data_IF_310284658274
#
_entry.id   IF_310284658274
#
_cell.length_a   1.000
_cell.length_b   1.000
_cell.length_c   1.000
_cell.angle_alpha   90.00
_cell.angle_beta   90.00
_cell.angle_gamma   90.00
#
_symmetry.space_group_name_H-M   'P 1'
#
loop_
_entity.id
_entity.type
_entity.pdbx_description
1 polymer ?
#
# COMPACT_ATOMS: atom_id res chain seq x y z
N UNK A 1 32.19 -33.55 13.72
CA UNK A 1 32.51 -32.61 13.04
C UNK A 1 31.02 -31.57 12.49
N UNK A 2 30.29 -30.84 13.52
CA UNK A 2 29.07 -29.99 12.90
C UNK A 2 29.60 -28.88 12.03
N UNK A 3 29.22 -29.11 10.79
CA UNK A 3 29.11 -27.45 10.13
C UNK A 3 27.65 -26.58 10.40
N UNK A 4 27.44 -26.40 11.19
CA UNK A 4 26.67 -25.61 11.32
C UNK A 4 26.94 -24.40 10.08
N UNK A 5 26.15 -24.62 9.02
CA UNK A 5 26.04 -23.04 8.40
C UNK A 5 25.43 -21.97 8.93
N UNK A 6 26.10 -21.28 8.86
CA UNK A 6 24.86 -19.83 9.13
C UNK A 6 24.62 -19.26 8.59
N UNK A 7 22.97 -19.40 8.25
CA UNK A 7 22.08 -18.88 7.13
C UNK A 7 22.16 -17.46 7.46
N UNK A 8 22.81 -16.86 6.75
CA UNK A 8 22.62 -15.10 7.18
C UNK A 8 20.87 -14.83 7.39
N UNK A 9 20.85 -14.64 8.69
CA UNK A 9 19.44 -14.39 9.20
C UNK A 9 18.79 -12.89 8.10
N UNK A 10 19.20 -12.45 7.45
CA UNK A 10 18.99 -11.28 6.91
C UNK A 10 19.41 -10.80 5.43
N UNK A 11 18.83 -11.75 4.49
CA UNK A 11 18.82 -11.26 2.99
C UNK A 11 17.98 -10.13 2.50
N UNK A 12 18.64 -8.97 1.80
CA UNK A 12 17.80 -8.00 1.23
C UNK A 12 18.47 -7.99 -0.22
N UNK A 13 17.30 -7.86 -1.21
CA UNK A 13 17.75 -7.38 -2.63
C UNK A 13 16.80 -6.47 -3.18
N UNK A 14 17.62 -5.52 -3.27
CA UNK A 14 17.33 -4.48 -4.86
C UNK A 14 16.70 -5.29 -6.54
N UNK A 15 15.02 -5.20 -6.49
CA UNK A 15 15.32 -4.98 -7.92
C UNK A 15 14.62 -3.64 -8.61
N UNK A 16 14.62 -2.53 -8.09
CA UNK A 16 14.96 -1.20 -8.78
C UNK A 16 16.16 -0.82 -9.08
N UNK A 17 16.08 -1.03 -10.94
CA UNK A 17 17.11 -0.73 -11.84
C UNK A 17 16.43 0.09 -12.83
N UNK A 18 17.41 0.40 -13.80
CA UNK A 18 17.37 1.04 -14.93
C UNK A 18 16.24 0.45 -15.95
N UNK A 19 14.99 0.87 -15.99
CA UNK A 19 14.49 0.26 -16.85
C UNK A 19 13.04 -1.20 -15.68
N UNK A 20 13.52 -1.26 -15.37
CA UNK A 20 12.46 -2.43 -13.84
C UNK A 20 11.26 -1.29 -13.37
N UNK A 21 11.41 -0.20 -13.33
CA UNK A 21 10.01 0.92 -13.10
C UNK A 21 10.18 1.63 -14.03
N UNK A 22 8.61 1.97 -14.37
CA UNK A 22 8.25 3.13 -14.89
C UNK A 22 8.82 4.03 -14.07
N UNK A 23 9.14 4.96 -14.38
CA UNK A 23 10.18 6.06 -13.60
C UNK A 23 9.01 7.42 -13.66
N UNK A 24 8.88 8.19 -12.48
CA UNK A 24 8.16 9.44 -12.70
C UNK A 24 8.45 10.41 -13.92
N UNK A 25 9.37 9.98 -14.58
CA UNK A 25 9.00 10.68 -16.08
C UNK A 25 8.11 9.94 -17.18
N UNK A 26 7.80 8.55 -17.29
CA UNK A 26 7.31 7.94 -17.53
C UNK A 26 5.92 8.07 -17.56
N UNK A 27 5.51 8.39 -16.10
CA UNK A 27 3.95 8.42 -15.75
C UNK A 27 4.09 9.68 -15.68
N UNK A 28 4.25 11.03 -15.72
CA UNK A 28 4.40 11.97 -16.00
C UNK A 28 4.12 12.71 -17.42
N UNK A 29 4.65 12.13 -18.51
CA UNK A 29 4.74 11.77 -19.88
C UNK A 29 3.02 11.04 -20.26
N UNK A 30 2.78 10.20 -19.46
CA UNK A 30 1.72 9.43 -19.81
C UNK A 30 0.46 10.10 -19.43
N UNK A 31 0.80 10.22 -17.61
CA UNK A 31 -0.88 11.08 -17.23
C UNK A 31 -0.70 12.47 -17.51
N UNK A 32 0.34 13.51 -17.28
CA UNK A 32 -0.12 14.49 -17.84
C UNK A 32 -0.26 15.14 -19.15
N UNK A 33 -0.12 14.46 -19.73
CA UNK A 33 -0.58 14.44 -21.33
C UNK A 33 -1.80 13.83 -22.10
N UNK A 34 -2.77 13.36 -20.78
CA UNK A 34 -4.22 12.95 -21.09
C UNK A 34 -5.01 13.83 -20.73
N UNK A 35 -6.07 13.99 -21.14
CA UNK A 35 -7.39 15.23 -21.63
C UNK A 35 -7.57 15.81 -20.22
N UNK A 36 -7.81 14.42 -19.05
CA UNK A 36 -7.89 14.74 -17.61
C UNK A 36 -6.58 14.23 -17.04
N UNK A 37 -6.07 14.75 -16.44
CA UNK A 37 -4.30 14.81 -16.06
C UNK A 37 -4.86 13.91 -14.98
N UNK A 38 -3.46 12.99 -14.70
CA UNK A 38 -3.12 12.48 -13.52
C UNK A 38 -1.70 11.77 -13.13
N UNK A 39 -1.49 11.74 -12.14
CA UNK A 39 -0.53 11.51 -11.63
C UNK A 39 -0.35 10.11 -10.53
N UNK A 40 0.56 9.09 -10.65
CA UNK A 40 0.23 8.08 -9.81
C UNK A 40 1.05 8.24 -8.03
N UNK A 41 -0.15 7.72 -7.24
CA UNK A 41 0.59 7.94 -5.89
C UNK A 41 1.65 7.90 -5.62
N UNK A 42 2.29 6.56 -5.85
CA UNK A 42 3.52 6.12 -5.62
C UNK A 42 4.50 7.34 -5.38
N UNK A 43 4.24 8.13 -6.13
CA UNK A 43 5.58 9.29 -6.57
C UNK A 43 5.33 10.41 -5.30
N UNK A 44 4.13 10.04 -3.90
CA UNK A 44 4.12 11.14 -3.13
C UNK A 44 4.68 10.59 -1.71
N UNK A 45 5.88 9.51 -1.59
CA UNK A 45 6.81 8.96 -0.94
C UNK A 45 7.92 9.09 -0.97
N UNK A 46 8.19 10.48 -1.37
CA UNK A 46 9.62 10.36 -0.99
C UNK A 46 9.78 10.54 0.64
N UNK A 47 11.45 11.31 1.04
CA UNK A 47 11.12 11.38 2.41
C UNK A 47 10.45 12.21 3.14
N UNK A 48 10.02 12.99 2.21
CA UNK A 48 9.16 14.15 3.20
C UNK A 48 7.64 14.10 3.09
N UNK A 49 7.26 13.39 1.45
CA UNK A 49 5.82 12.63 1.42
C UNK A 49 5.86 11.52 2.69
N UNK A 50 6.50 10.63 2.83
CA UNK A 50 7.09 9.76 4.45
C UNK A 50 6.73 10.17 5.74
N UNK A 51 7.29 11.28 6.19
CA UNK A 51 7.26 12.19 7.17
C UNK A 51 5.80 12.48 7.39
N UNK A 52 5.22 13.15 6.47
CA UNK A 52 3.64 14.17 6.33
C UNK A 52 2.82 12.75 6.55
N UNK A 53 2.77 11.83 5.86
CA UNK A 53 1.87 10.28 6.06
C UNK A 53 1.98 9.57 7.20
N UNK A 54 3.30 9.89 7.94
CA UNK A 54 3.18 8.99 9.58
C UNK A 54 2.55 10.38 9.88
N UNK A 55 2.72 11.96 9.98
CA UNK A 55 1.25 12.98 10.43
C UNK A 55 -0.04 12.30 10.20
N UNK A 56 -0.28 12.22 9.22
CA UNK A 56 -1.55 11.97 8.43
C UNK A 56 -1.92 10.81 9.74
N UNK A 57 -1.27 9.64 9.59
CA UNK A 57 -2.04 8.22 10.82
C UNK A 57 -2.37 8.82 12.34
N UNK A 58 -1.74 9.72 12.14
CA UNK A 58 -1.70 10.15 13.62
C UNK A 58 -2.90 11.27 14.07
N UNK A 59 -3.24 11.39 12.91
CA UNK A 59 -4.53 12.69 13.15
C UNK A 59 -5.85 12.06 13.49
N UNK A 60 -6.58 12.99 14.15
CA UNK A 60 -8.08 12.36 15.04
C UNK A 60 -8.76 11.59 13.68
N UNK A 61 -9.10 12.44 12.43
CA UNK A 61 -9.74 12.19 10.99
C UNK A 61 -9.16 11.38 10.40
N UNK A 62 -7.92 11.08 10.63
CA UNK A 62 -7.36 9.43 9.67
C UNK A 62 -7.52 8.29 10.63
N UNK A 63 -8.67 7.92 10.79
CA UNK A 63 -9.08 6.31 11.40
C UNK A 63 -8.61 5.19 10.57
N UNK A 64 -8.44 5.29 9.32
CA UNK A 64 -8.03 4.01 9.05
C UNK A 64 -6.72 3.46 9.75
N UNK A 65 -6.20 3.70 10.12
CA UNK A 65 -4.75 3.08 10.88
C UNK A 65 -5.04 2.80 11.71
N UNK A 66 -5.95 3.45 12.46
CA UNK A 66 -6.25 2.87 14.29
C UNK A 66 -7.40 1.96 14.42
N UNK A 67 -7.80 1.94 13.15
CA UNK A 67 -9.13 1.35 13.53
C UNK A 67 -8.36 -0.50 12.67
N UNK A 68 -7.83 -0.55 11.18
CA UNK A 68 -7.01 -1.38 10.98
C UNK A 68 -6.20 -2.08 12.58
N UNK A 69 -5.42 -1.19 13.02
CA UNK A 69 -4.52 -1.85 14.28
C UNK A 69 -6.02 -2.43 15.28
N UNK A 70 -6.98 -1.90 15.58
CA UNK A 70 -7.61 -2.25 16.34
C UNK A 70 -8.28 -3.85 15.88
N UNK A 71 -8.42 -4.01 14.78
CA UNK A 71 -8.70 -5.44 14.22
C UNK A 71 -7.23 -6.40 14.34
N UNK A 72 -6.19 -5.85 14.00
CA UNK A 72 -5.07 -6.73 14.02
C UNK A 72 -4.57 -7.47 15.31
N UNK A 73 -4.99 -6.31 16.52
CA UNK A 73 -4.74 -6.74 17.99
C UNK A 73 -6.34 -7.37 18.84
N UNK A 74 -7.11 -7.44 18.36
CA UNK A 74 -8.30 -7.99 18.93
C UNK A 74 -8.82 -9.37 18.37
N UNK A 75 -8.77 -9.62 17.25
CA UNK A 75 -8.84 -10.55 16.28
C UNK A 75 -7.87 -11.31 14.91
N UNK A 76 -7.28 -10.43 14.43
CA UNK A 76 -6.31 -10.30 13.24
C UNK A 76 -5.06 -11.26 13.30
N UNK A 77 -4.57 -11.30 14.33
CA UNK A 77 -3.27 -11.67 14.91
C UNK A 77 -3.92 -13.16 15.45
N UNK A 78 -4.36 -13.66 15.82
CA UNK A 78 -5.30 -14.87 16.60
C UNK A 78 -5.76 -15.25 15.32
N UNK A 79 -6.40 -15.05 14.21
CA UNK A 79 -6.88 -15.57 13.06
C UNK A 79 -5.85 -16.09 12.13
N UNK A 80 -4.41 -15.10 12.32
CA UNK A 80 -3.52 -15.71 11.36
C UNK A 80 -2.78 -16.93 12.23
N UNK A 81 -2.47 -17.00 13.48
CA UNK A 81 -1.95 -17.64 14.58
C UNK A 81 -2.55 -18.68 14.05
N UNK A 82 -4.01 -18.79 13.89
CA UNK A 82 -4.86 -20.39 14.08
C UNK A 82 -4.27 -21.11 12.68
N UNK A 83 -3.71 -20.11 11.93
CA UNK A 83 -3.81 -20.64 10.43
C UNK A 83 -2.57 -22.01 10.88
N UNK A 84 -1.61 -21.80 11.35
CA UNK A 84 -0.37 -22.32 11.99
C UNK A 84 0.70 -21.63 10.86
N UNK A 85 1.20 -19.84 10.29
CA UNK A 85 1.60 -19.59 9.44
C UNK A 85 3.26 -19.86 9.86
N UNK A 86 3.91 -20.10 9.17
CA UNK A 86 5.51 -20.22 9.32
C UNK A 86 6.17 -19.01 8.54
N UNK A 87 5.52 -18.20 7.85
CA UNK A 87 5.99 -17.26 6.62
C UNK A 87 4.93 -16.45 6.58
N UNK A 88 5.49 -15.13 6.81
CA UNK A 88 4.64 -14.06 6.48
C UNK A 88 5.77 -13.31 4.99
N UNK A 89 4.21 -12.96 4.38
CA UNK A 89 5.25 -11.78 2.88
C UNK A 89 3.74 -10.91 3.02
N UNK A 90 4.92 -9.81 3.25
CA UNK A 90 4.07 -8.19 3.04
C UNK A 90 3.88 -7.43 1.81
N UNK A 91 3.39 -6.65 1.02
CA UNK A 91 3.42 -5.86 0.34
C UNK A 91 3.32 -4.38 1.05
N UNK A 92 4.35 -3.35 0.68
CA UNK A 92 4.71 -2.11 1.19
C UNK A 92 4.47 -2.08 2.84
N UNK A 93 5.09 -2.72 2.85
CA UNK A 93 5.76 -3.17 4.59
C UNK A 93 5.81 -1.69 5.61
N UNK A 94 6.55 -0.20 4.21
CA UNK A 94 7.36 0.33 5.42
C UNK A 94 7.73 -0.10 6.39
N UNK A 95 8.29 1.16 7.82
CA UNK A 95 8.68 0.40 9.00
C UNK A 95 7.68 -0.62 9.54
N UNK A 96 7.29 -1.65 9.18
CA UNK A 96 5.90 -2.69 9.66
C UNK A 96 5.53 -2.30 11.05
N UNK A 97 5.25 -1.17 11.11
CA UNK A 97 4.67 -1.00 12.43
C UNK A 97 3.65 -1.58 13.07
N UNK A 98 2.47 -2.22 12.30
CA UNK A 98 1.14 -2.51 12.09
C UNK A 98 1.84 -4.42 12.01
N UNK A 99 2.61 -4.49 11.13
CA UNK A 99 2.84 -5.79 11.34
C UNK A 99 3.45 -6.73 12.20
N UNK A 100 4.31 -6.24 13.23
CA UNK A 100 4.83 -6.26 14.27
C UNK A 100 4.03 -6.94 15.60
N UNK A 101 2.32 -6.63 15.16
CA UNK A 101 1.47 -7.51 15.90
C UNK A 101 1.70 -8.56 15.63
N UNK A 102 1.65 -8.72 13.99
CA UNK A 102 1.24 -10.47 13.46
C UNK A 102 2.71 -11.05 13.57
N UNK A 103 4.02 -10.29 13.63
CA UNK A 103 5.48 -10.78 13.72
C UNK A 103 5.44 -11.79 15.06
N UNK A 104 4.72 -10.66 15.86
CA UNK A 104 5.11 -11.18 18.10
C UNK A 104 4.39 -12.04 18.48
N UNK A 105 3.05 -11.97 17.34
CA UNK A 105 1.90 -13.03 17.52
C UNK A 105 2.38 -14.93 17.22
N UNK A 106 2.79 -14.81 15.95
CA UNK A 106 3.43 -16.37 15.31
C UNK A 106 4.73 -16.17 15.80
N UNK A 107 5.44 -15.47 16.43
CA UNK A 107 6.79 -15.56 17.02
C UNK A 107 6.47 -16.31 18.35
N UNK A 108 5.97 -16.19 19.24
CA UNK A 108 5.35 -16.51 20.31
C UNK A 108 4.41 -17.52 20.81
N UNK A 109 3.61 -17.71 19.28
CA UNK A 109 3.10 -19.30 19.42
C UNK A 109 4.15 -20.28 18.88
N UNK A 110 5.29 -19.80 18.27
CA UNK A 110 6.36 -20.58 17.90
C UNK A 110 6.39 -20.90 16.58
N UNK A 111 5.65 -20.39 15.42
CA UNK A 111 5.37 -21.15 14.35
C UNK A 111 6.50 -20.00 13.35
N UNK A 112 6.81 -18.69 13.51
CA UNK A 112 7.41 -17.91 12.74
C UNK A 112 8.58 -18.20 12.17
N UNK A 113 8.59 -18.28 11.10
CA UNK A 113 10.00 -18.74 10.38
C UNK A 113 10.68 -17.69 9.58
N UNK A 114 10.17 -17.34 8.96
CA UNK A 114 10.51 -16.20 7.92
C UNK A 114 9.47 -15.04 7.96
N UNK A 115 10.08 -13.96 7.23
CA UNK A 115 9.25 -12.80 7.16
C UNK A 115 9.93 -12.38 5.71
N UNK A 116 9.11 -12.10 4.68
CA UNK A 116 9.09 -11.41 3.34
C UNK A 116 8.46 -10.14 3.08
N UNK A 117 9.26 -8.81 3.57
CA UNK A 117 8.86 -7.81 3.40
C UNK A 117 9.37 -7.20 1.79
N UNK A 118 8.21 -6.42 1.52
CA UNK A 118 8.13 -5.90 -0.47
C UNK A 118 8.05 -4.08 -0.05
N UNK A 119 9.08 -3.08 -0.10
CA UNK A 119 8.62 -1.87 -0.24
C UNK A 119 9.50 -0.97 -1.46
N UNK A 120 9.26 -0.48 -1.86
CA UNK A 120 10.35 0.31 -2.59
C UNK A 120 11.44 1.55 -2.18
N UNK A 121 11.37 1.51 -0.72
CA UNK A 121 12.15 2.13 0.40
C UNK A 121 13.41 1.04 0.42
N UNK A 122 14.22 0.97 -0.06
CA UNK A 122 15.79 0.46 0.22
C UNK A 122 16.18 0.81 1.99
N UNK A 123 16.15 1.80 2.59
CA UNK A 123 16.34 1.98 3.83
C UNK A 123 15.64 1.46 4.78
N UNK A 124 14.64 1.33 4.51
CA UNK A 124 13.38 1.16 5.13
C UNK A 124 13.59 -0.40 5.64
N UNK A 125 13.41 -1.01 4.49
CA UNK A 125 13.35 -2.57 4.10
C UNK A 125 14.84 -3.00 4.95
N UNK A 126 15.61 -2.03 4.95
CA UNK A 126 17.24 -2.82 5.37
C UNK A 126 16.77 -2.81 6.98
N UNK A 127 16.90 -1.40 7.49
CA UNK A 127 16.75 -1.17 8.73
C UNK A 127 15.58 -1.93 9.71
N UNK A 128 14.69 -2.03 9.43
CA UNK A 128 13.47 -3.29 9.84
C UNK A 128 13.74 -4.25 9.80
N UNK A 129 14.53 -4.80 9.04
CA UNK A 129 15.07 -6.31 8.79
C UNK A 129 15.67 -6.57 10.06
N UNK A 130 16.84 -5.77 10.17
CA UNK A 130 18.15 -5.53 11.25
C UNK A 130 17.17 -5.30 12.23
N UNK A 131 16.61 -4.66 12.76
CA UNK A 131 15.63 -4.36 14.05
C UNK A 131 14.61 -5.76 14.11
N UNK A 132 14.18 -6.26 13.13
CA UNK A 132 13.63 -7.58 13.69
C UNK A 132 14.70 -8.74 13.95
N UNK A 133 15.26 -9.12 13.66
CA UNK A 133 15.93 -10.31 13.65
C UNK A 133 16.42 -9.85 14.76
N UNK A 134 16.61 -8.66 15.52
CA UNK A 134 17.28 -8.26 16.76
C UNK A 134 15.97 -8.67 18.03
N UNK A 135 14.71 -7.93 17.47
CA UNK A 135 13.16 -8.50 18.32
C UNK A 135 12.57 -9.96 18.31
N UNK A 136 12.87 -10.70 17.32
CA UNK A 136 12.51 -12.19 17.15
C UNK A 136 13.43 -13.13 16.94
N UNK A 137 14.37 -13.33 17.64
CA UNK A 137 15.31 -14.48 17.89
C UNK A 137 14.92 -16.00 17.13
N UNK A 138 15.42 -16.27 16.18
CA UNK A 138 15.05 -17.76 15.19
C UNK A 138 14.35 -16.71 14.22
N UNK A 139 13.99 -15.93 13.51
CA UNK A 139 13.22 -15.01 12.50
C UNK A 139 14.77 -15.46 11.64
N UNK A 140 13.98 -15.74 9.77
CA UNK A 140 15.25 -14.83 9.15
C UNK A 140 13.72 -13.91 8.47
N UNK A 141 14.80 -12.94 7.63
CA UNK A 141 14.07 -11.56 6.66
C UNK A 141 14.97 -11.97 5.37
N UNK A 142 13.76 -12.01 4.26
CA UNK A 142 14.39 -12.01 3.01
C UNK A 142 13.39 -10.72 2.54
N UNK A 143 14.07 -9.50 2.38
CA UNK A 143 13.33 -8.47 1.89
C UNK A 143 13.56 -8.07 0.65
N UNK A 144 12.48 -7.69 -0.06
CA UNK A 144 12.43 -7.50 -1.14
C UNK A 144 12.62 -6.12 -1.26
N UNK A 145 13.51 -5.08 -2.31
CA UNK A 145 13.35 -3.57 -2.35
C UNK A 145 12.97 -3.74 -3.76
N UNK A 146 11.39 -2.84 -3.84
CA UNK A 146 10.84 -3.70 -5.55
C UNK A 146 9.33 -2.79 -5.11
N UNK A 147 8.73 -2.90 -6.24
CA UNK A 147 7.63 -2.09 -6.76
C UNK A 147 6.54 -3.66 -6.64
N UNK A 148 5.83 -3.82 -5.41
CA UNK A 148 4.86 -4.86 -5.81
C UNK A 148 3.96 -5.45 -7.18
N UNK A 149 3.87 -4.11 -7.64
CA UNK A 149 2.74 -4.49 -8.86
C UNK A 149 3.79 -5.17 -9.95
N UNK A 150 5.49 -5.58 -10.00
CA UNK A 150 5.97 -6.01 -11.10
C UNK A 150 6.75 -6.97 -10.23
N UNK A 151 7.46 -6.97 -9.05
CA UNK A 151 8.04 -7.49 -8.53
C UNK A 151 8.13 -8.60 -8.05
N UNK A 152 6.44 -9.32 -7.53
CA UNK A 152 5.82 -10.38 -6.88
C UNK A 152 6.32 -11.68 -7.22
N UNK A 153 6.97 -11.71 -8.33
CA UNK A 153 7.55 -12.82 -9.23
C UNK A 153 9.10 -13.69 -8.50
N UNK A 154 9.59 -12.45 -7.54
CA UNK A 154 10.93 -12.62 -6.59
C UNK A 154 10.66 -12.95 -5.32
N UNK A 155 9.25 -13.05 -5.16
CA UNK A 155 9.01 -13.50 -3.69
C UNK A 155 9.40 -15.15 -3.64
N UNK A 156 10.51 -15.41 -2.79
CA UNK A 156 10.96 -17.14 -2.75
C UNK A 156 9.54 -17.65 -2.58
N UNK A 157 9.99 -19.44 -2.95
CA UNK A 157 8.90 -19.96 -3.02
C UNK A 157 9.00 -20.26 -1.32
N UNK A 158 7.42 -20.74 -1.34
CA UNK A 158 7.06 -20.79 0.50
C UNK A 158 7.89 -22.19 1.23
N UNK A 159 7.79 -22.14 2.41
CA UNK A 159 8.27 -22.52 3.45
C UNK A 159 7.62 -23.66 3.49
N UNK A 160 8.17 -24.82 4.18
CA UNK A 160 7.37 -26.18 4.19
C UNK A 160 6.27 -25.86 5.58
N UNK A 161 5.32 -25.46 5.31
CA UNK A 161 4.00 -24.84 6.19
C UNK A 161 3.21 -23.86 5.74
N UNK A 162 2.10 -23.11 6.17
CA UNK A 162 1.41 -22.47 5.51
C UNK A 162 1.94 -20.99 5.57
N UNK A 163 1.26 -20.37 4.61
CA UNK A 163 2.30 -18.58 3.94
C UNK A 163 0.74 -17.95 4.37
N UNK A 164 1.29 -16.69 5.09
CA UNK A 164 -0.11 -15.59 5.22
C UNK A 164 0.98 -14.28 3.79
N UNK A 165 0.02 -14.10 2.92
CA UNK A 165 0.30 -12.51 2.30
C UNK A 165 -0.61 -11.28 2.81
N UNK A 166 0.19 -10.36 3.21
CA UNK A 166 -0.46 -9.27 3.77
C UNK A 166 -0.31 -7.97 2.85
N UNK A 167 -1.57 -7.40 2.60
CA UNK A 167 -1.62 -6.50 1.97
C UNK A 167 -2.64 -5.76 2.77
N UNK A 168 -1.91 -4.86 3.86
CA UNK A 168 -2.30 -3.90 4.56
C UNK A 168 -2.79 -2.30 4.33
N UNK A 169 -3.16 -1.24 5.14
CA UNK A 169 -3.21 -0.08 4.80
C UNK A 169 -4.34 0.27 3.92
N UNK A 170 -5.47 -0.24 3.39
CA UNK A 170 -6.63 0.08 2.70
C UNK A 170 -5.65 0.26 0.92
N UNK A 171 -4.67 0.04 1.00
CA UNK A 171 -3.78 0.20 -0.16
C UNK A 171 -4.27 -0.49 -1.76
N UNK A 172 -5.42 -1.60 -1.35
CA UNK A 172 -6.02 -2.15 -2.43
C UNK A 172 -7.02 -1.12 -3.09
N UNK A 173 -7.57 0.12 -2.20
CA UNK A 173 -8.46 1.34 -2.72
C UNK A 173 -7.43 1.93 -3.51
N UNK A 174 -6.56 2.07 -4.20
CA UNK A 174 -5.82 3.32 -5.13
C UNK A 174 -5.51 2.43 -6.12
N UNK A 175 -6.55 0.87 -6.33
CA UNK A 175 -6.43 0.26 -7.95
C UNK A 175 -7.69 0.97 -8.64
N UNK A 176 -7.65 1.37 -9.51
CA UNK A 176 -8.86 1.07 -10.49
C UNK A 176 -9.54 -0.46 -10.32
N UNK A 177 -11.23 -0.33 -11.00
CA UNK A 177 -11.78 -1.76 -10.70
C UNK A 177 -11.09 -3.24 -11.41
N UNK A 178 -10.47 -2.50 -12.36
CA UNK A 178 -10.12 -3.77 -13.53
C UNK A 178 -8.63 -4.09 -13.68
N UNK A 179 -7.62 -3.07 -12.48
CA UNK A 179 -6.67 -3.19 -12.20
C UNK A 179 -6.20 -4.19 -11.01
N UNK A 180 -7.06 -3.22 -10.13
CA UNK A 180 -7.62 -4.26 -8.97
C UNK A 180 -7.88 -5.74 -8.77
N UNK A 181 -8.59 -6.12 -9.96
CA UNK A 181 -8.85 -7.20 -10.39
C UNK A 181 -7.71 -8.47 -10.86
N UNK A 182 -7.21 -7.63 -11.65
CA UNK A 182 -5.46 -7.89 -12.09
C UNK A 182 -4.67 -8.40 -10.71
N UNK A 183 -4.29 -7.18 -10.13
CA UNK A 183 -3.60 -7.38 -9.00
C UNK A 183 -3.87 -8.30 -7.79
N UNK A 184 -4.81 -8.72 -7.79
CA UNK A 184 -5.85 -9.82 -6.72
C UNK A 184 -5.23 -10.90 -7.37
N UNK A 185 -5.88 -11.47 -9.16
CA UNK A 185 -5.26 -12.24 -9.59
C UNK A 185 -4.07 -12.79 -9.43
N UNK A 186 -3.36 -11.95 -9.12
CA UNK A 186 -1.75 -12.24 -8.98
C UNK A 186 -1.21 -12.46 -7.62
N UNK A 187 -1.63 -11.91 -6.67
CA UNK A 187 -1.47 -12.29 -5.18
C UNK A 187 -2.02 -13.85 -5.35
N UNK A 188 -3.32 -14.27 -5.56
CA UNK A 188 -3.72 -15.62 -5.85
C UNK A 188 -3.03 -16.71 -6.09
N UNK A 189 -1.69 -16.02 -6.84
CA UNK A 189 -1.10 -16.95 -7.93
C UNK A 189 0.03 -17.37 -6.56
N UNK A 190 0.11 -16.30 -5.07
CA UNK A 190 1.26 -16.71 -4.24
C UNK A 190 1.05 -17.77 -3.21
N UNK A 191 -0.45 -17.69 -3.10
CA UNK A 191 -1.14 -18.97 -2.35
C UNK A 191 -1.27 -20.61 -3.03
N UNK A 192 -1.12 -21.48 -2.58
CA UNK A 192 -1.32 -22.82 -2.81
C UNK A 192 -2.21 -23.32 -2.89
N UNK A 193 -3.12 -23.79 -3.61
CA UNK A 193 -4.33 -24.48 -3.44
C UNK A 193 -4.05 -25.56 -2.40
N UNK A 194 -5.79 -25.54 -2.07
CA UNK A 194 -5.93 -26.87 -0.83
C UNK A 194 -4.72 -26.74 0.28
N UNK A 195 -4.53 -25.85 0.57
CA UNK A 195 -3.79 -25.42 1.91
C UNK A 195 -4.38 -24.45 2.77
N UNK A 196 -3.55 -24.37 3.66
CA UNK A 196 -3.57 -23.52 4.86
C UNK A 196 -3.05 -21.86 4.51
N UNK A 197 -2.57 -21.61 3.18
CA UNK A 197 -2.34 -20.69 2.86
C UNK A 197 -3.84 -19.30 2.68
N UNK A 198 -3.00 -18.29 3.06
CA UNK A 198 -3.85 -17.39 3.15
C UNK A 198 -3.53 -15.76 2.68
N UNK A 199 -4.28 -15.01 1.87
CA UNK A 199 -4.05 -13.51 2.10
C UNK A 199 -4.77 -12.90 3.12
N UNK A 200 -4.28 -11.62 3.43
CA UNK A 200 -5.10 -11.29 4.45
C UNK A 200 -4.78 -9.45 3.92
N UNK A 201 -5.91 -9.06 3.97
CA UNK A 201 -6.70 -7.87 3.05
C UNK A 201 -6.77 -7.16 3.90
N UNK A 202 -6.30 -5.50 3.85
CA UNK A 202 -7.00 -4.35 4.39
C UNK A 202 -7.86 -3.77 3.25
N UNK A 203 -8.99 -3.41 4.18
CA UNK A 203 -10.03 -2.62 3.27
C UNK A 203 -11.01 -1.50 3.63
N UNK A 204 -11.14 -0.17 3.71
CA UNK A 204 -11.64 0.70 4.05
C UNK A 204 -12.99 0.72 3.74
N UNK A 205 -13.77 0.61 4.21
CA UNK A 205 -15.42 0.44 4.31
C UNK A 205 -15.84 2.05 3.71
N UNK A 206 -17.77 1.31 3.35
CA UNK A 206 -18.08 2.40 2.64
C UNK A 206 -18.83 2.58 3.92
N UNK A 207 -19.13 4.19 4.31
CA UNK A 207 -19.38 4.66 5.36
C UNK A 207 -20.16 6.29 5.54
N UNK A 208 -20.58 6.58 6.24
CA UNK A 208 -20.72 8.18 6.44
C UNK A 208 -19.93 8.99 5.42
N UNK A 209 -20.06 10.15 4.66
CA UNK A 209 -19.60 10.54 3.58
C UNK A 209 -18.42 11.65 4.60
N UNK A 210 -19.08 12.54 5.38
CA UNK A 210 -18.28 13.05 6.03
C UNK A 210 -16.97 13.13 6.84
N UNK A 211 -17.58 11.59 6.98
CA UNK A 211 -16.52 11.25 7.80
C UNK A 211 -15.13 10.56 7.04
N UNK A 212 -15.47 10.08 6.11
CA UNK A 212 -14.34 9.56 5.07
C UNK A 212 -14.02 11.25 3.92
N UNK A 213 -14.71 12.02 3.57
CA UNK A 213 -13.82 13.40 3.28
C UNK A 213 -12.77 14.46 4.09
N UNK A 214 -13.21 13.88 5.23
CA UNK A 214 -12.52 14.88 6.72
C UNK A 214 -11.25 13.92 6.66
N UNK A 215 -11.09 12.59 6.26
CA UNK A 215 -10.05 11.51 6.74
C UNK A 215 -8.89 12.15 5.43
N UNK A 216 -9.59 12.77 4.61
CA UNK A 216 -9.08 13.15 2.84
C UNK A 216 -8.58 14.39 2.74
N UNK A 217 -8.89 15.48 3.90
CA UNK A 217 -9.13 16.87 3.51
C UNK A 217 -8.94 16.76 5.71
N UNK A 218 -7.67 16.83 6.33
CA UNK A 218 -7.88 17.11 7.69
C UNK A 218 -7.81 18.47 7.96
N UNK A 219 -8.77 18.81 9.30
CA UNK A 219 -8.85 20.51 9.69
C UNK A 219 -7.47 20.97 9.87
N UNK A 220 -5.86 20.40 9.57
CA UNK A 220 -4.52 20.75 10.23
C UNK A 220 -4.40 20.92 8.72
N UNK A 221 -4.59 20.80 7.37
CA UNK A 221 -4.17 21.26 5.95
C UNK A 221 -2.73 19.48 6.04
N UNK A 222 -2.55 18.51 6.54
CA UNK A 222 -1.44 17.92 6.30
C UNK A 222 -1.73 17.07 5.04
N UNK A 223 -2.88 16.61 4.88
CA UNK A 223 -2.79 15.60 3.88
C UNK A 223 -3.33 16.79 2.49
N UNK A 224 -3.57 18.09 2.50
CA UNK A 224 -3.08 19.19 1.48
C UNK A 224 -1.90 18.89 1.27
N UNK A 225 -1.04 19.07 2.27
CA UNK A 225 0.74 19.15 2.34
C UNK A 225 1.16 17.87 1.30
N UNK A 226 0.84 16.56 1.72
CA UNK A 226 0.94 15.60 1.02
C UNK A 226 0.63 15.72 -0.09
N UNK A 227 -0.53 15.77 -0.56
CA UNK A 227 -1.05 15.81 -1.74
C UNK A 227 -0.34 16.74 -2.96
N UNK A 228 0.21 18.14 -2.06
CA UNK A 228 0.94 18.76 -3.24
C UNK A 228 2.05 18.83 -3.10
N UNK A 229 3.07 17.93 -2.39
CA UNK A 229 4.24 16.92 -2.43
C UNK A 229 4.51 16.54 -3.72
N UNK A 230 3.97 15.74 -4.55
CA UNK A 230 4.04 15.33 -5.36
C UNK A 230 4.46 16.20 -7.02
N UNK A 231 4.19 17.60 -6.63
CA UNK A 231 4.30 18.67 -7.43
C UNK A 231 5.79 19.33 -6.73
N UNK A 232 6.01 19.33 -5.62
CA UNK A 232 7.61 19.26 -5.16
C UNK A 232 8.79 18.01 -5.83
N UNK A 233 8.24 16.79 -5.59
CA UNK A 233 8.44 16.19 -6.34
C UNK A 233 8.71 15.99 -8.11
N UNK A 234 7.84 16.16 -8.47
CA UNK A 234 8.32 16.77 -9.83
C UNK A 234 9.31 18.03 -10.41
N UNK A 235 9.30 18.73 -9.51
CA UNK A 235 9.91 20.01 -9.64
C UNK A 235 11.92 19.63 -9.70
N UNK A 236 11.98 19.11 -8.42
CA UNK A 236 13.26 18.49 -8.01
C UNK A 236 13.96 17.17 -8.61
N UNK A 237 12.65 16.61 -9.47
CA UNK A 237 13.67 15.04 -10.16
C UNK A 237 13.48 15.37 -11.29
N UNK A 238 12.35 16.43 -11.95
CA UNK A 238 12.35 16.44 -13.41
C UNK A 238 12.68 17.69 -14.14
N UNK A 239 13.31 18.54 -13.11
CA UNK A 239 13.68 20.26 -13.45
C UNK A 239 12.17 20.97 -13.61
N UNK A 240 11.22 20.36 -13.09
CA UNK A 240 9.76 21.13 -13.80
C UNK A 240 9.59 22.71 -12.21
N UNK A 241 8.60 23.58 -13.07
CA UNK A 241 8.54 24.51 -12.44
C UNK A 241 7.19 24.89 -12.11
N UNK A 242 6.37 24.00 -11.92
CA UNK A 242 5.26 24.04 -10.93
C UNK A 242 5.40 25.44 -9.43
N UNK A 243 4.31 26.18 -10.02
CA UNK A 243 3.80 26.99 -8.93
C UNK A 243 2.94 25.72 -7.81
N UNK A 244 4.13 25.42 -6.92
CA UNK A 244 3.32 24.38 -5.96
C UNK A 244 2.12 25.53 -4.98
N UNK A 245 2.20 26.26 -4.69
CA UNK A 245 1.00 27.70 -3.46
C UNK A 245 -0.28 27.57 -4.53
N UNK A 246 0.09 27.72 -5.96
CA UNK A 246 -1.11 27.76 -6.65
C UNK A 246 -2.02 26.71 -7.31
N UNK A 247 -1.96 25.35 -6.51
CA UNK A 247 -2.74 24.23 -6.65
C UNK A 247 -3.13 24.16 -5.05
N UNK A 248 -4.42 24.43 -5.50
CA UNK A 248 -5.53 23.83 -3.96
C UNK A 248 -5.89 22.76 -3.92
N UNK A 249 -5.90 21.80 -2.51
CA UNK A 249 -6.10 20.66 -3.07
C UNK A 249 -7.66 20.45 -2.66
N UNK A 250 -7.99 19.28 -3.35
CA UNK A 250 -9.60 19.02 -3.31
C UNK A 250 -9.75 17.44 -2.97
N UNK A 251 -10.72 17.05 -2.48
CA UNK A 251 -10.80 15.87 -2.04
C UNK A 251 -12.50 15.55 -1.54
N UNK A 252 -12.97 14.77 -1.55
CA UNK A 252 -14.25 14.66 -2.38
C UNK A 252 -14.74 12.79 -2.56
N UNK A 253 -15.80 12.17 -1.96
CA UNK A 253 -16.27 11.26 -2.45
C UNK A 253 -16.94 11.10 -3.70
N UNK A 254 -16.52 10.21 -4.70
CA UNK A 254 -17.48 10.13 -5.66
C UNK A 254 -18.57 8.89 -5.48
N UNK A 255 -19.52 9.30 -5.20
CA UNK A 255 -21.11 7.95 -4.92
C UNK A 255 -21.20 7.05 -6.07
N UNK A 256 -20.50 7.07 -7.50
CA UNK A 256 -20.59 6.63 -8.44
C UNK A 256 -19.84 4.97 -8.44
N UNK A 257 -18.65 5.95 -7.31
CA UNK A 257 -17.51 4.80 -8.25
C UNK A 257 -17.31 4.15 -7.14
N UNK A 258 -17.85 5.00 -5.27
CA UNK A 258 -17.88 4.59 -4.39
C UNK A 258 -15.97 4.50 -3.71
N UNK A 259 -15.56 5.63 -3.77
CA UNK A 259 -14.24 5.48 -4.38
C UNK A 259 -14.15 7.83 -3.45
N UNK A 260 -12.96 8.05 -2.89
CA UNK A 260 -12.32 9.28 -2.35
C UNK A 260 -11.29 9.60 -3.79
N UNK A 261 -11.72 10.48 -3.79
CA UNK A 261 -10.75 10.88 -4.84
C UNK A 261 -10.14 12.34 -4.47
N UNK A 262 -8.29 12.42 -4.19
CA UNK A 262 -7.94 13.31 -4.21
C UNK A 262 -7.39 14.16 -5.82
N UNK A 263 -7.30 15.36 -5.94
CA UNK A 263 -7.18 15.95 -6.76
C UNK A 263 -6.41 17.95 -6.40
N UNK A 264 -5.60 18.09 -7.31
CA UNK A 264 -5.34 18.93 -7.27
C UNK A 264 -5.43 20.59 -8.05
N UNK A 265 -6.27 21.28 -7.92
CA UNK A 265 -7.21 22.73 -8.37
C UNK A 265 -6.34 23.40 -8.60
N UNK A 266 -5.58 23.80 -10.09
CA UNK A 266 -4.95 25.06 -10.61
C UNK A 266 -5.71 26.44 -10.37
N UNK A 267 -5.71 27.45 -8.94
CA UNK A 267 -6.49 28.63 -8.72
C UNK A 267 -6.46 29.62 -10.14
N UNK A 268 -5.33 29.45 -11.35
CA UNK A 268 -5.49 30.52 -12.05
C UNK A 268 -4.73 29.83 -13.36
N UNK A 269 -4.58 30.46 -14.32
CA UNK A 269 -3.84 29.71 -15.40
C UNK A 269 -2.71 29.74 -15.49
N UNK A 270 -2.33 29.16 -15.62
CA UNK A 270 -0.82 28.73 -15.73
C UNK A 270 -0.05 27.91 -16.68
N UNK A 271 1.10 28.35 -17.19
CA UNK A 271 1.98 26.84 -18.11
C UNK A 271 2.74 26.65 -17.17
N UNK A 272 3.32 25.67 -17.10
CA UNK A 272 4.48 24.26 -16.34
C UNK A 272 5.08 23.88 -17.68
N UNK A 273 6.84 23.85 -17.18
CA UNK A 273 7.89 23.65 -18.10
C UNK A 273 8.21 22.57 -17.38
N UNK A 274 8.18 21.23 -18.12
CA UNK A 274 9.25 19.98 -17.23
C UNK A 274 10.24 19.73 -17.83
N UNK A 275 11.63 20.20 -17.23
CA UNK A 275 12.88 20.45 -18.38
C UNK A 275 13.55 19.35 -18.13
N UNK A 276 13.47 17.53 -17.81
CA UNK A 276 13.66 17.03 -18.22
C UNK A 276 13.46 16.15 -19.33
N UNK A 277 11.70 16.32 -19.41
CA UNK A 277 11.08 15.99 -20.64
C UNK A 277 11.01 16.79 -21.62
N UNK A 278 11.68 17.88 -21.79
CA UNK A 278 10.92 18.79 -22.49
C UNK A 278 9.96 19.25 -23.45
N UNK A 279 8.77 18.78 -21.85
CA UNK A 279 7.46 19.34 -21.91
C UNK A 279 6.96 20.12 -21.73
N UNK A 280 5.98 20.92 -22.32
CA UNK A 280 5.18 21.82 -21.65
C UNK A 280 3.79 21.50 -21.54
N UNK A 281 3.21 22.07 -20.24
CA UNK A 281 1.91 21.60 -19.56
C UNK A 281 1.22 22.91 -19.38
N UNK A 282 0.00 22.82 -20.03
CA UNK A 282 -0.73 24.14 -19.46
C UNK A 282 -1.85 23.85 -19.00
N UNK A 283 -2.05 24.59 -17.88
CA UNK A 283 -3.48 24.25 -16.76
C UNK A 283 -4.26 25.36 -17.29
N UNK A 284 -5.45 25.21 -17.32
CA UNK A 284 -6.45 26.07 -17.46
C UNK A 284 -7.16 26.73 -15.71
N UNK A 285 -7.38 27.94 -15.71
CA UNK A 285 -8.09 28.67 -14.32
C UNK A 285 -9.23 27.40 -13.82
N UNK A 286 -9.18 26.76 -12.34
CA UNK A 286 -10.03 25.77 -11.84
C UNK A 286 -9.82 24.55 -12.89
N UNK A 287 -9.17 24.13 -13.61
CA UNK A 287 -8.26 22.90 -14.03
C UNK A 287 -7.65 21.83 -13.04
N UNK A 288 -8.15 20.33 -12.95
CA UNK A 288 -8.13 19.59 -11.82
C UNK A 288 -7.24 18.58 -12.54
N UNK A 289 -6.08 17.98 -12.03
CA UNK A 289 -5.47 16.85 -11.91
C UNK A 289 -5.82 15.66 -10.78
N UNK A 290 -6.02 14.31 -11.36
CA UNK A 290 -6.08 13.61 -9.85
C UNK A 290 -5.10 13.18 -10.06
N UNK A 291 -4.58 13.07 -8.41
CA UNK A 291 -3.31 12.38 -7.63
C UNK A 291 -3.79 11.47 -7.10
N UNK A 292 -4.97 10.82 -6.24
CA UNK A 292 -5.04 9.67 -5.40
C UNK A 292 -6.69 9.02 -6.18
N UNK A 293 -6.95 7.70 -5.83
CA UNK A 293 -8.13 7.24 -5.71
C UNK A 293 -8.08 6.24 -4.18
N UNK A 294 -9.18 6.03 -3.70
CA UNK A 294 -9.09 5.23 -2.40
C UNK A 294 -10.86 4.70 -2.72
N UNK A 295 -10.50 3.65 -3.24
CA UNK A 295 -12.51 3.13 -2.93
C UNK A 295 -12.66 2.25 -1.49
N UNK A 296 -13.84 2.79 -1.40
CA UNK A 296 -14.39 1.97 -0.27
C UNK A 296 -15.41 0.43 -0.54
N UNK A 297 -15.25 -0.11 0.30
CA UNK A 297 -15.86 -1.52 0.38
C UNK A 297 -17.21 -1.68 0.64
N UNK A 298 -17.69 -2.29 0.00
CA UNK A 298 -18.81 -3.10 0.49
C UNK A 298 -18.61 -4.42 0.94
N UNK A 299 -19.29 -5.52 1.61
CA UNK A 299 -18.72 -6.47 1.42
C UNK A 299 -18.73 -7.67 0.64
N UNK A 300 -20.11 -6.85 -0.41
CA UNK A 300 -20.54 -7.32 -1.65
C UNK A 300 -19.40 -7.25 -2.22
N UNK A 301 -19.03 -5.98 -2.90
CA UNK A 301 -17.69 -5.67 -3.72
C UNK A 301 -16.61 -6.64 -3.11
N UNK A 302 -15.79 -6.67 -1.88
CA UNK A 302 -14.90 -7.00 -1.49
C UNK A 302 -15.06 -8.88 -1.86
N UNK A 303 -15.89 -9.63 -1.34
CA UNK A 303 -16.86 -10.84 -1.56
C UNK A 303 -16.46 -11.07 -3.78
N UNK A 304 -17.02 -9.91 -4.12
CA UNK A 304 -17.09 -10.00 -5.83
C UNK A 304 -15.34 -9.70 -6.72
N UNK A 305 -14.82 -9.19 -5.70
CA UNK A 305 -13.20 -8.94 -6.16
C UNK A 305 -12.56 -10.12 -6.14
N UNK A 306 -12.29 -10.58 -4.49
CA UNK A 306 -11.95 -11.71 -4.52
C UNK A 306 -12.26 -12.74 -5.38
N UNK A 307 -13.37 -13.28 -5.43
CA UNK A 307 -14.31 -14.24 -6.12
C UNK A 307 -13.83 -14.04 -8.13
N UNK A 308 -13.63 -12.77 -8.10
CA UNK A 308 -13.20 -12.89 -9.63
C UNK A 308 -11.59 -13.06 -9.72
N UNK A 309 -10.76 -12.98 -8.49
CA UNK A 309 -9.78 -13.30 -8.65
C UNK A 309 -9.40 -14.68 -8.30
N UNK A 310 -10.37 -15.86 -7.93
CA UNK A 310 -10.13 -17.11 -7.81
C UNK A 310 -10.13 -17.36 -6.44
N UNK A 311 -10.77 -16.25 -5.16
CA UNK A 311 -10.40 -16.40 -4.19
C UNK A 311 -11.52 -16.38 -3.41
N UNK A 312 -11.75 -17.20 -2.04
CA UNK A 312 -12.94 -16.35 -1.37
C UNK A 312 -12.19 -16.02 0.14
N UNK A 313 -13.29 -15.14 0.46
CA UNK A 313 -12.91 -15.20 2.52
C UNK A 313 -13.29 -16.19 3.05
N UNK A 314 -12.64 -16.76 4.11
CA UNK A 314 -12.75 -17.31 5.58
C UNK A 314 -13.72 -16.80 6.91
N UNK A 315 -12.46 -15.52 6.90
CA UNK A 315 -13.49 -14.61 7.80
C UNK A 315 -13.10 -13.37 7.44
N UNK A 316 -14.00 -12.66 7.92
CA UNK A 316 -14.04 -10.91 7.78
C UNK A 316 -14.22 -10.46 9.06
N UNK A 317 -13.13 -9.60 9.64
CA UNK A 317 -13.17 -9.22 10.84
C UNK A 317 -13.70 -8.18 10.41
N UNK A 318 -14.23 -7.04 11.51
CA UNK A 318 -14.12 -5.70 11.45
C UNK A 318 -13.47 -5.11 12.73
N UNK A 319 -13.27 -3.39 12.96
CA UNK A 319 -13.24 -2.79 14.26
C UNK A 319 -14.90 -2.99 14.97
N UNK A 320 -14.75 -2.21 16.28
CA UNK A 320 -16.19 -2.20 16.45
C UNK A 320 -17.26 -1.12 15.92
N UNK A 321 -16.18 -0.18 15.48
CA UNK A 321 -17.38 0.92 14.81
C UNK A 321 -17.79 0.33 13.24
N UNK A 322 -16.90 -0.42 12.77
CA UNK A 322 -17.44 -1.04 11.43
C UNK A 322 -16.93 0.06 10.13
N UNK A 323 -15.60 0.64 10.55
CA UNK A 323 -15.05 1.47 9.63
C UNK A 323 -14.35 1.18 8.73
N UNK A 324 -13.66 -0.31 8.98
CA UNK A 324 -12.50 -0.84 8.07
C UNK A 324 -12.74 -2.42 8.49
N UNK A 325 -12.25 -3.18 7.21
CA UNK A 325 -11.99 -4.69 7.70
C UNK A 325 -10.79 -5.21 7.51
N UNK A 326 -10.75 -6.11 7.74
CA UNK A 326 -9.35 -6.89 7.80
C UNK A 326 -10.14 -8.44 7.13
N UNK A 327 -9.80 -9.20 5.89
CA UNK A 327 -10.72 -9.91 5.47
C UNK A 327 -9.06 -11.75 5.26
N UNK A 328 -9.46 -12.14 5.50
CA UNK A 328 -8.26 -13.68 5.55
C UNK A 328 -8.91 -14.49 4.52
N UNK A 329 -8.38 -14.76 3.51
CA UNK A 329 -8.86 -15.23 2.45
C UNK A 329 -8.30 -16.49 1.68
N UNK A 330 -8.58 -17.67 0.65
CA UNK A 330 -8.30 -18.50 0.79
C UNK A 330 -8.01 -18.55 -1.15
N UNK A 331 -7.26 -18.90 -1.56
CA UNK A 331 -7.65 -19.47 -2.92
C UNK A 331 -9.01 -20.75 -3.18
N UNK A 332 -9.63 -20.93 -3.85
CA UNK A 332 -10.83 -21.36 -4.43
C UNK A 332 -10.06 -22.29 -5.01
N UNK A 333 -10.83 -23.86 -4.45
CA UNK A 333 -10.45 -25.11 -5.03
C UNK A 333 -10.70 -24.71 -6.72
N UNK A 334 -10.27 -24.69 -7.73
CA UNK A 334 -10.53 -24.78 -9.24
C UNK A 334 -11.47 -25.66 -9.64
#
# INVERSE_FOLDING_TARGET
MDRTTTREAVVVRSYLGPGDERSLADDVLDGMTRPFKEIQPKHFYDARGGDLFDRITELDEYYPTRAERTILETRGAEAVVETGTVELVELGSGTATKTRILLRALHDAGTLLRYVPIDVTEGLVRSTADDLVDELPGLSVHGIVGDFERHLRHVPPPLDGPRVVAFLGGTIGNFPPGSRRRFLRRLARLLRPGTADRLLLGTDLVKDVGTLEAAYNDSEGVTAEFNRNVLRVMNRELDADFDVDAFEHVAFFDHDREWIEMRLRAQRRMDVHVGALDLDLAFAAREEMRTEISAKFTRERLEGDLAAAGMRPVEVMTDPDGLFALSLSERADG
#
